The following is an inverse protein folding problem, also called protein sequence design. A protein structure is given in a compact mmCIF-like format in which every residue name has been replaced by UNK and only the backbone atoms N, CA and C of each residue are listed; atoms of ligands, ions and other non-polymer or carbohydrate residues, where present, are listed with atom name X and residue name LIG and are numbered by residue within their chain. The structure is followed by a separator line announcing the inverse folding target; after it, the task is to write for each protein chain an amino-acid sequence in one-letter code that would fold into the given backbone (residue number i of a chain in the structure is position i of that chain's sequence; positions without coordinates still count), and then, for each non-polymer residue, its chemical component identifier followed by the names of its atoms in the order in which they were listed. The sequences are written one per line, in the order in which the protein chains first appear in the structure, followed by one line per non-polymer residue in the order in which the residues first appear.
data_IF_055881118436
#
_entry.id   IF_055881118436
#
_cell.length_a   1.000
_cell.length_b   1.000
_cell.length_c   1.000
_cell.angle_alpha   90.00
_cell.angle_beta   90.00
_cell.angle_gamma   90.00
#
_symmetry.space_group_name_H-M   'P 1'
#
loop_
_entity.id
_entity.type
_entity.pdbx_description
1 polymer ?
#
# COMPACT_ATOMS: atom_id res chain seq x y z
N UNK A 1 8.86 41.65 -60.98
CA UNK A 1 9.68 41.88 -59.70
C UNK A 1 9.19 41.70 -58.89
N UNK A 2 9.31 40.56 -57.10
CA UNK A 2 10.27 39.72 -57.68
C UNK A 2 9.39 38.73 -56.62
N UNK A 3 9.49 37.03 -57.30
CA UNK A 3 10.48 35.82 -57.02
C UNK A 3 11.08 35.76 -56.01
N UNK A 4 10.96 34.30 -55.52
CA UNK A 4 11.75 33.66 -54.91
C UNK A 4 11.69 33.34 -53.51
N UNK A 5 10.57 32.82 -52.57
CA UNK A 5 10.92 30.85 -52.40
C UNK A 5 12.26 30.69 -51.19
N UNK A 6 11.10 29.85 -50.17
CA UNK A 6 12.23 28.51 -49.59
C UNK A 6 11.41 28.21 -48.75
N UNK A 7 10.87 26.46 -49.00
CA UNK A 7 10.91 25.59 -48.36
C UNK A 7 11.08 25.22 -47.11
N UNK A 8 10.34 24.46 -46.42
CA UNK A 8 10.31 23.26 -45.52
C UNK A 8 11.04 24.04 -44.14
N UNK A 9 10.20 23.46 -43.27
CA UNK A 9 10.75 23.00 -41.86
C UNK A 9 9.98 22.37 -41.12
N UNK A 10 9.29 20.98 -41.54
CA UNK A 10 9.13 19.73 -40.40
C UNK A 10 8.73 20.24 -38.96
N UNK A 11 7.29 19.89 -38.57
CA UNK A 11 7.04 19.35 -37.18
C UNK A 11 7.79 18.36 -36.45
N UNK A 12 8.37 19.10 -35.74
CA UNK A 12 8.59 18.05 -34.72
C UNK A 12 8.76 18.64 -33.41
N UNK A 13 7.27 18.87 -32.79
CA UNK A 13 7.24 18.62 -31.54
C UNK A 13 7.85 17.44 -31.08
N UNK A 14 8.75 17.04 -30.42
CA UNK A 14 9.49 16.54 -29.51
C UNK A 14 9.45 17.21 -27.89
N UNK A 15 8.10 16.88 -27.49
CA UNK A 15 8.42 16.42 -25.81
C UNK A 15 9.40 15.85 -26.01
N UNK A 16 10.09 16.41 -25.59
CA UNK A 16 11.84 15.44 -24.55
C UNK A 16 10.53 16.03 -22.75
N UNK A 17 10.11 14.80 -22.99
CA UNK A 17 9.84 14.46 -21.31
C UNK A 17 11.00 15.04 -20.22
N UNK A 18 11.15 16.69 -19.77
CA UNK A 18 12.22 16.47 -19.19
C UNK A 18 12.05 15.92 -18.15
N UNK A 19 13.77 15.12 -18.27
CA UNK A 19 14.09 14.39 -17.26
C UNK A 19 14.13 15.08 -15.66
N UNK A 20 13.16 14.76 -15.11
CA UNK A 20 13.36 15.54 -13.98
C UNK A 20 14.38 14.85 -13.20
N UNK A 21 15.47 15.65 -12.26
CA UNK A 21 16.54 15.46 -11.63
C UNK A 21 15.63 14.17 -10.57
N UNK A 22 16.40 13.11 -10.90
CA UNK A 22 16.33 11.77 -10.10
C UNK A 22 16.88 11.82 -9.28
N UNK A 23 16.26 12.06 -7.79
CA UNK A 23 16.48 12.07 -6.61
C UNK A 23 17.00 10.09 -6.57
N UNK A 24 18.71 10.65 -6.02
CA UNK A 24 19.12 9.53 -5.52
C UNK A 24 18.57 8.37 -5.09
N UNK A 25 17.97 8.90 -3.58
CA UNK A 25 17.35 8.26 -3.25
C UNK A 25 15.77 7.92 -3.01
N UNK A 26 14.92 8.41 -4.21
CA UNK A 26 13.92 7.81 -4.77
C UNK A 26 13.90 6.24 -4.97
N UNK A 27 12.70 5.77 -4.17
CA UNK A 27 13.06 4.18 -4.63
C UNK A 27 11.50 4.30 -5.70
N UNK A 28 12.78 3.84 -6.95
CA UNK A 28 11.83 3.54 -8.27
C UNK A 28 11.75 1.86 -8.74
N UNK A 29 10.25 1.55 -8.95
CA UNK A 29 9.84 -0.11 -9.05
C UNK A 29 10.73 0.01 -10.53
N UNK A 30 11.27 -1.24 -11.14
CA UNK A 30 11.81 -1.79 -11.75
C UNK A 30 10.63 -1.57 -13.21
N UNK A 31 10.93 -1.91 -14.24
CA UNK A 31 9.93 -1.50 -15.16
C UNK A 31 8.90 -2.60 -15.53
N UNK A 32 9.10 -4.38 -15.57
CA UNK A 32 8.34 -5.04 -15.05
C UNK A 32 7.73 -5.53 -13.48
N UNK A 33 8.25 -4.40 -12.81
CA UNK A 33 7.36 -4.58 -11.58
C UNK A 33 6.46 -3.07 -11.53
N UNK A 34 6.51 -2.15 -12.34
CA UNK A 34 5.62 -1.52 -13.08
C UNK A 34 4.68 -2.20 -13.74
N UNK A 35 4.78 -2.57 -14.83
CA UNK A 35 3.81 -3.81 -15.40
C UNK A 35 2.61 -4.32 -14.54
N UNK A 36 3.44 -5.34 -13.63
CA UNK A 36 2.73 -6.11 -12.98
C UNK A 36 1.34 -4.99 -11.80
N UNK A 37 2.29 -3.79 -11.48
CA UNK A 37 1.32 -2.96 -10.21
C UNK A 37 0.08 -2.56 -11.12
N UNK A 38 0.25 -2.04 -12.82
CA UNK A 38 -0.44 -1.59 -13.73
C UNK A 38 -1.85 -2.84 -13.88
N UNK A 39 -1.01 -3.98 -13.95
CA UNK A 39 -2.00 -5.21 -14.52
C UNK A 39 -2.84 -5.80 -13.44
N UNK A 40 -2.55 -5.69 -11.92
CA UNK A 40 -2.62 -5.37 -10.82
C UNK A 40 -4.57 -4.42 -10.56
N UNK A 41 -3.52 -3.24 -11.01
CA UNK A 41 -5.05 -1.88 -10.75
C UNK A 41 -6.15 -1.76 -11.92
N UNK A 42 -5.57 -2.69 -12.99
CA UNK A 42 -6.48 -2.53 -14.15
C UNK A 42 -7.04 -3.91 -13.61
N UNK A 43 -6.58 -4.86 -13.47
CA UNK A 43 -8.00 -5.87 -13.02
C UNK A 43 -8.93 -5.57 -11.83
N UNK A 44 -8.59 -4.67 -10.56
CA UNK A 44 -9.04 -4.06 -10.00
C UNK A 44 -10.20 -3.17 -10.59
N UNK A 45 -9.87 -2.23 -11.02
CA UNK A 45 -10.97 -1.46 -11.74
C UNK A 45 -12.24 -2.29 -12.83
N UNK A 46 -11.94 -3.18 -13.43
CA UNK A 46 -12.64 -4.34 -13.97
C UNK A 46 -13.22 -5.33 -13.18
N UNK A 47 -13.04 -4.99 -11.71
CA UNK A 47 -13.85 -6.16 -10.51
C UNK A 47 -13.34 -7.87 -10.80
N UNK A 48 -12.17 -7.76 -11.30
CA UNK A 48 -11.58 -9.09 -11.02
C UNK A 48 -10.55 -9.68 -10.45
N UNK A 49 -10.66 -10.69 -9.63
CA UNK A 49 -9.66 -11.46 -8.64
C UNK A 49 -8.41 -11.68 -9.79
N UNK A 50 -7.18 -11.81 -9.14
CA UNK A 50 -6.24 -12.06 -10.14
C UNK A 50 -4.98 -12.90 -9.17
N UNK A 51 -4.32 -13.70 -9.80
CA UNK A 51 -3.18 -14.25 -9.23
C UNK A 51 -1.73 -13.92 -10.12
N UNK A 52 -0.81 -13.66 -9.13
CA UNK A 52 0.79 -13.03 -9.21
C UNK A 52 1.33 -14.53 -9.83
N UNK A 53 1.55 -15.00 -10.54
CA UNK A 53 2.47 -16.58 -10.86
C UNK A 53 3.92 -15.83 -11.51
N UNK A 54 4.85 -14.94 -11.35
CA UNK A 54 5.93 -14.56 -11.48
C UNK A 54 6.71 -15.21 -10.80
N UNK A 55 8.17 -15.68 -11.49
CA UNK A 55 9.46 -16.24 -10.71
C UNK A 55 9.54 -15.51 -9.81
N UNK A 56 10.06 -16.73 -8.49
CA UNK A 56 10.49 -16.18 -7.04
C UNK A 56 11.74 -15.39 -7.40
N UNK A 57 11.86 -14.15 -6.41
CA UNK A 57 12.92 -13.03 -6.13
C UNK A 57 12.38 -11.90 -7.42
N UNK A 58 11.34 -11.77 -8.50
CA UNK A 58 10.86 -10.98 -8.85
C UNK A 58 10.23 -9.65 -7.97
N UNK A 59 10.15 -9.85 -6.82
CA UNK A 59 9.17 -9.16 -5.87
C UNK A 59 8.32 -8.50 -5.52
N UNK A 60 7.05 -9.48 -5.71
CA UNK A 60 5.86 -9.77 -5.52
C UNK A 60 5.43 -9.24 -4.44
N UNK A 61 6.30 -9.28 -3.43
CA UNK A 61 6.17 -8.63 -2.03
C UNK A 61 5.39 -7.18 -2.32
N UNK A 62 7.00 -6.50 -2.80
CA UNK A 62 6.38 -4.80 -3.35
C UNK A 62 5.79 -4.34 -4.29
N UNK A 63 5.40 -5.37 -5.05
CA UNK A 63 4.40 -5.15 -5.99
C UNK A 63 2.78 -4.66 -5.45
N UNK A 64 2.84 -6.09 -4.38
CA UNK A 64 1.40 -5.89 -3.73
C UNK A 64 1.86 -4.88 -2.80
N UNK A 65 2.50 -4.24 -2.38
CA UNK A 65 2.67 -3.00 -1.47
C UNK A 65 2.53 -2.00 -2.34
N UNK A 66 2.91 -1.67 -3.01
CA UNK A 66 2.92 -0.57 -4.28
C UNK A 66 1.59 -0.73 -5.05
N UNK A 67 0.89 -1.98 -4.97
CA UNK A 67 -0.32 -1.56 -5.30
C UNK A 67 -1.64 -1.41 -4.51
N UNK A 68 -1.14 -1.76 -3.04
CA UNK A 68 -2.18 -1.65 -2.13
C UNK A 68 -2.35 0.07 -1.60
N UNK A 69 -1.14 0.44 -1.65
CA UNK A 69 -0.72 1.79 -1.53
C UNK A 69 -1.01 2.92 -2.69
N UNK A 70 -0.99 2.26 -3.81
CA UNK A 70 -1.70 3.13 -5.35
C UNK A 70 -3.20 2.86 -4.87
N UNK A 71 -4.02 2.00 -4.14
CA UNK A 71 -5.06 2.12 -4.01
C UNK A 71 -5.96 3.28 -3.15
N UNK A 72 -5.13 2.86 -1.82
CA UNK A 72 -5.20 3.60 -0.60
C UNK A 72 -5.27 5.71 -1.01
N UNK A 73 -4.23 5.77 -1.83
CA UNK A 73 -4.03 7.26 -2.22
C UNK A 73 -4.71 7.73 -3.31
N UNK A 74 -5.07 6.92 -4.25
CA UNK A 74 -5.71 7.21 -5.48
C UNK A 74 -7.20 8.10 -4.58
N UNK A 75 -7.89 9.47 -4.93
CA UNK A 75 -8.95 9.22 -4.76
C UNK A 75 -10.38 8.87 -5.38
N UNK A 76 -10.17 8.54 -6.75
CA UNK A 76 -10.95 7.58 -7.65
C UNK A 76 -11.16 6.37 -6.76
N UNK A 77 -10.97 5.64 -6.43
CA UNK A 77 -11.24 4.23 -5.70
C UNK A 77 -11.87 4.10 -4.65
N UNK A 78 -11.46 5.69 -3.80
CA UNK A 78 -12.53 5.49 -2.77
C UNK A 78 -12.17 4.64 -1.65
N UNK A 79 -11.56 3.55 -1.70
CA UNK A 79 -10.61 2.82 -0.65
C UNK A 79 -9.61 3.17 0.26
N UNK A 80 -10.50 3.79 1.37
CA UNK A 80 -9.97 4.00 2.48
C UNK A 80 -8.89 2.85 3.88
N UNK A 81 -9.52 1.66 3.61
CA UNK A 81 -8.97 0.42 4.22
C UNK A 81 -10.31 -0.42 4.45
N UNK A 82 -9.90 -1.41 5.26
CA UNK A 82 -8.50 -1.63 5.78
C UNK A 82 -8.14 -3.11 5.02
N UNK A 83 -7.00 -2.95 4.66
CA UNK A 83 -6.29 -4.16 3.64
C UNK A 83 -5.80 -5.45 4.77
N UNK A 84 -6.18 -6.45 4.22
CA UNK A 84 -5.30 -7.91 4.87
C UNK A 84 -4.65 -8.38 4.29
N UNK A 85 -3.68 -8.51 4.99
CA UNK A 85 -2.51 -9.27 4.11
C UNK A 85 -2.12 -10.71 5.02
N UNK A 86 -2.64 -11.62 4.10
CA UNK A 86 -2.12 -13.04 4.56
C UNK A 86 -0.82 -13.64 4.13
N UNK A 87 0.13 -14.09 4.87
CA UNK A 87 1.77 -14.56 4.82
C UNK A 87 1.90 -15.68 5.73
N UNK A 88 2.86 -16.78 5.19
CA UNK A 88 3.26 -17.59 6.55
C UNK A 88 3.97 -16.84 7.86
N UNK A 89 3.69 -17.01 8.89
CA UNK A 89 4.90 -16.97 10.10
C UNK A 89 6.31 -16.31 9.52
N UNK A 90 7.33 -17.16 9.00
CA UNK A 90 8.22 -16.92 8.54
C UNK A 90 8.87 -15.68 7.48
N UNK A 91 7.76 -15.28 6.83
CA UNK A 91 7.62 -13.84 6.18
C UNK A 91 7.11 -12.19 6.97
N UNK A 92 6.24 -12.72 7.64
CA UNK A 92 5.09 -11.53 8.17
C UNK A 92 6.44 -10.26 8.50
N UNK A 93 7.76 -10.86 9.23
CA UNK A 93 8.33 -9.63 9.17
C UNK A 93 9.15 -8.86 7.85
N UNK A 94 9.36 -9.78 6.71
CA UNK A 94 9.63 -9.14 6.13
C UNK A 94 8.64 -8.36 4.78
N UNK A 95 7.43 -8.88 5.23
CA UNK A 95 6.29 -7.69 4.94
C UNK A 95 6.14 -6.56 5.55
N UNK A 96 6.45 -6.42 6.92
CA UNK A 96 6.10 -4.96 7.14
C UNK A 96 7.54 -4.70 6.90
N UNK A 97 8.66 -4.92 7.10
CA UNK A 97 9.44 -4.02 7.02
C UNK A 97 9.42 -3.27 5.22
N UNK A 98 8.98 -3.98 4.34
CA UNK A 98 8.96 -3.84 3.25
C UNK A 98 7.57 -2.90 3.12
N UNK A 99 6.71 -3.14 4.06
CA UNK A 99 5.49 -2.14 3.98
C UNK A 99 5.86 -0.63 4.34
N UNK A 100 6.82 -0.77 5.61
CA UNK A 100 6.95 0.57 5.55
C UNK A 100 8.09 1.48 4.79
N UNK A 101 8.46 0.92 3.98
CA UNK A 101 9.22 1.54 2.85
C UNK A 101 8.93 2.02 1.74
N UNK A 102 7.69 1.12 1.14
CA UNK A 102 6.97 0.60 -0.22
C UNK A 102 5.30 1.68 0.35
N UNK A 103 5.27 1.70 1.73
CA UNK A 103 3.58 2.24 2.10
C UNK A 103 3.99 2.99 3.16
N UNK A 104 4.69 3.73 2.93
CA UNK A 104 5.18 4.67 4.95
C UNK A 104 3.60 5.87 5.66
N UNK A 105 2.79 5.80 4.36
CA UNK A 105 1.26 6.65 4.51
C UNK A 105 0.58 5.59 5.09
N UNK A 106 0.44 4.37 5.15
CA UNK A 106 -0.23 3.31 6.05
C UNK A 106 -0.22 2.94 6.85
N UNK A 107 -0.84 2.48 7.72
CA UNK A 107 -0.77 2.44 9.22
C UNK A 107 -0.61 0.46 8.83
N UNK A 108 0.78 -0.04 9.93
CA UNK A 108 0.41 -1.74 9.14
C UNK A 108 0.83 -2.11 10.40
N UNK A 109 -0.26 -2.86 10.73
CA UNK A 109 -0.34 -3.92 12.15
C UNK A 109 -0.43 -5.50 11.92
N UNK A 110 0.93 -5.64 13.05
CA UNK A 110 0.87 -7.12 12.55
C UNK A 110 0.74 -7.60 13.63
N UNK A 111 -0.73 -8.84 13.19
CA UNK A 111 -1.12 -9.33 13.71
C UNK A 111 -0.69 -10.92 13.97
N UNK A 112 0.34 -10.85 14.90
CA UNK A 112 0.96 -12.38 15.72
C UNK A 112 1.04 -12.41 17.49
N UNK A 113 1.30 -13.47 17.35
CA UNK A 113 2.45 -13.42 19.03
C UNK A 113 0.94 -14.33 20.19
N UNK A 114 0.66 -14.27 21.49
CA UNK A 114 0.21 -14.93 22.21
C UNK A 114 -1.00 -14.46 21.94
N UNK A 115 -2.63 -15.04 22.76
CA UNK A 115 -3.48 -14.14 23.14
C UNK A 115 -3.36 -12.79 23.25
N UNK A 116 -2.96 -12.68 24.60
CA UNK A 116 -3.18 -11.50 25.56
C UNK A 116 -2.62 -10.46 24.39
N UNK A 117 -1.34 -10.82 24.32
CA UNK A 117 -1.14 -9.92 23.06
C UNK A 117 -1.85 -9.20 21.81
N UNK A 118 -2.16 -10.56 21.04
CA UNK A 118 -3.25 -10.11 19.98
C UNK A 118 -4.95 -9.47 20.77
N UNK A 119 -4.94 -9.49 21.63
CA UNK A 119 -6.12 -9.16 22.50
C UNK A 119 -5.84 -7.26 22.65
N UNK A 120 -4.53 -6.77 23.04
CA UNK A 120 -4.38 -6.24 23.09
C UNK A 120 -4.32 -5.41 22.00
N UNK A 121 -3.48 -6.10 20.66
CA UNK A 121 -4.06 -4.99 19.47
C UNK A 121 -5.13 -4.70 19.00
N UNK A 122 -6.31 -5.52 19.07
CA UNK A 122 -7.52 -5.66 18.85
C UNK A 122 -8.01 -4.08 19.27
N UNK A 123 -7.58 -4.08 20.56
CA UNK A 123 -8.43 -3.44 21.31
C UNK A 123 -7.56 -1.78 21.32
N UNK A 124 -6.32 -1.72 21.09
CA UNK A 124 -5.45 -0.37 20.63
C UNK A 124 -5.97 -0.02 19.34
N UNK A 125 -5.80 -1.22 18.70
CA UNK A 125 -5.19 -0.71 16.84
C UNK A 125 -6.68 -0.75 15.88
N UNK A 126 -7.21 -1.68 16.27
CA UNK A 126 -8.34 -1.79 15.26
C UNK A 126 -9.74 -0.66 15.64
N UNK A 127 -9.74 0.17 14.81
CA UNK A 127 -10.43 1.43 15.53
C UNK A 127 -12.32 1.21 14.74
N UNK A 128 -12.17 -0.14 13.89
CA UNK A 128 -13.55 -0.71 13.29
C UNK A 128 -14.47 -1.05 14.57
N UNK A 129 -14.80 -0.54 15.66
CA UNK A 129 -16.29 -1.15 16.03
C UNK A 129 -17.03 -2.16 14.91
N UNK A 130 -17.14 -3.28 15.50
CA UNK A 130 -18.28 -3.78 14.98
C UNK A 130 -19.65 -3.24 14.78
N UNK A 131 -20.21 -2.70 13.49
CA UNK A 131 -21.70 -2.29 14.06
C UNK A 131 -22.58 -3.40 15.08
N UNK A 132 -22.33 -4.39 14.98
CA UNK A 132 -23.05 -5.51 15.51
C UNK A 132 -22.66 -5.87 17.19
N UNK A 133 -21.36 -5.53 17.93
CA UNK A 133 -21.00 -5.43 18.62
C UNK A 133 -21.29 -4.02 19.44
N UNK A 134 -21.88 -4.20 20.48
CA UNK A 134 -22.72 -3.02 21.56
C UNK A 134 -21.21 -2.62 22.27
N UNK A 135 -21.11 -1.30 21.65
CA UNK A 135 -19.85 -0.34 22.13
C UNK A 135 -20.63 0.13 23.53
N UNK A 136 -19.90 -0.64 25.14
CA UNK A 136 -20.28 -0.56 26.08
C UNK A 136 -19.72 -1.76 27.93
N UNK A 137 -19.92 -2.65 27.56
CA UNK A 137 -19.11 -3.91 28.75
C UNK A 137 -17.58 -3.62 28.64
N UNK A 138 -17.16 -3.95 27.89
CA UNK A 138 -15.59 -4.32 28.13
C UNK A 138 -14.64 -3.21 28.92
N UNK A 139 -14.55 -1.80 28.33
CA UNK A 139 -13.81 -0.49 28.49
C UNK A 139 -14.11 -0.79 30.15
N UNK A 140 -15.30 -1.05 30.79
CA UNK A 140 -15.08 -0.37 32.06
C UNK A 140 -15.01 -1.41 33.40
N UNK A 141 -14.73 -2.81 32.16
CA UNK A 141 -14.26 -4.06 33.71
C UNK A 141 -12.86 -3.58 33.38
N UNK A 142 -12.32 -3.48 32.93
CA UNK A 142 -10.48 -3.42 32.84
C UNK A 142 -10.12 -2.45 33.39
N UNK A 143 -10.70 -1.48 33.53
CA UNK A 143 -10.58 -0.29 34.59
C UNK A 143 -10.58 -0.44 35.79
N UNK A 144 -11.09 -1.38 36.30
CA UNK A 144 -11.63 -1.60 37.99
C UNK A 144 -10.49 -2.43 38.51
N UNK A 145 -10.19 -3.24 37.82
CA UNK A 145 -9.25 -4.22 38.39
C UNK A 145 -7.59 -4.37 38.20
N UNK A 146 -7.05 -3.64 38.08
CA UNK A 146 -5.34 -3.19 37.98
C UNK A 146 -5.14 -1.77 39.04
N UNK A 147 -6.28 -1.55 39.87
CA UNK A 147 -5.44 -0.69 40.76
C UNK A 147 -5.01 -1.21 41.66
N UNK A 148 -3.78 -2.31 41.68
CA UNK A 148 -2.48 -2.33 42.64
C UNK A 148 -2.17 -0.86 42.95
N UNK A 149 -2.53 -0.25 44.38
CA UNK A 149 -1.43 0.34 45.21
C UNK A 149 -0.29 -0.23 45.19
N UNK A 150 0.80 0.76 44.75
CA UNK A 150 2.46 -0.15 45.96
C UNK A 150 2.43 1.34 47.12
N UNK A 151 2.21 0.75 48.19
CA UNK A 151 2.96 1.22 49.31
C UNK A 151 4.37 1.82 48.94
#
# INVERSE_FOLDING_TARGET
TNNNNNDNNDNNNTNETKGGQDDPLALKLRSYQMEGVNWLLWNWWNKRSCILADEMGLGKTIQTMCFLDQLHQLPSTQVRGPFLVVAPLSLVNQWQSESMIWAPDMNVVLYHGSADARDFLVQQEFYYTDPFVHPKSLVAKYKRQNLTKFH
#
